data_IF_568967120549
#
_entry.id   IF_568967120549
#
_cell.length_a   1.000
_cell.length_b   1.000
_cell.length_c   1.000
_cell.angle_alpha   90.00
_cell.angle_beta   90.00
_cell.angle_gamma   90.00
#
_symmetry.space_group_name_H-M   'P 1'
#
loop_
_entity.id
_entity.type
_entity.pdbx_description
1 polymer ?
#
# COMPACT_ATOMS: atom_id res chain seq x y z
N UNK A 1 6.79 28.65 -7.17
CA UNK A 1 5.30 27.85 -8.38
C UNK A 1 5.60 26.47 -7.24
N UNK A 2 4.26 26.42 -6.45
CA UNK A 2 3.82 25.96 -5.21
C UNK A 2 4.13 24.07 -5.02
N UNK A 3 5.00 23.80 -4.54
CA UNK A 3 4.63 22.24 -4.08
C UNK A 3 3.94 21.73 -3.14
N UNK A 4 2.84 21.21 -4.08
CA UNK A 4 1.65 20.58 -3.79
C UNK A 4 1.89 19.98 -2.12
N UNK A 5 0.93 20.61 -0.99
CA UNK A 5 0.75 19.81 0.31
C UNK A 5 0.85 18.38 0.64
N UNK A 6 1.77 17.73 1.20
CA UNK A 6 2.08 16.72 2.02
C UNK A 6 0.92 16.46 2.24
N UNK A 7 0.02 15.83 1.92
CA UNK A 7 -1.32 15.56 2.34
C UNK A 7 -1.56 13.93 3.58
N UNK A 8 -1.10 14.08 4.65
CA UNK A 8 -1.79 13.26 5.44
C UNK A 8 -1.66 11.99 5.40
N UNK A 9 -0.04 11.48 5.99
CA UNK A 9 -0.07 10.03 6.48
C UNK A 9 1.23 9.78 6.64
N UNK A 10 1.93 9.69 7.65
CA UNK A 10 2.87 8.98 7.81
C UNK A 10 3.48 7.74 7.20
N UNK A 11 4.66 7.86 6.07
CA UNK A 11 5.00 6.81 5.62
C UNK A 11 5.49 5.84 6.43
N UNK A 12 4.87 4.93 7.48
CA UNK A 12 4.88 3.75 8.37
C UNK A 12 4.75 3.16 7.90
N UNK A 13 4.47 2.73 6.22
CA UNK A 13 5.07 1.25 5.52
C UNK A 13 6.57 2.01 4.73
N UNK A 14 7.39 1.52 5.44
CA UNK A 14 8.96 1.74 3.97
C UNK A 14 8.34 1.32 3.16
N UNK A 15 8.86 2.32 1.88
CA UNK A 15 8.33 2.33 0.81
C UNK A 15 8.78 0.72 -0.06
N UNK A 16 9.90 -0.06 0.49
CA UNK A 16 9.51 -1.58 0.62
C UNK A 16 8.51 -2.02 0.61
N UNK A 17 8.05 -2.39 2.20
CA UNK A 17 6.72 -3.16 2.51
C UNK A 17 5.61 -2.60 1.44
N UNK A 18 5.03 -1.49 1.08
CA UNK A 18 4.39 -1.06 0.02
C UNK A 18 4.72 -1.42 -1.36
N UNK A 19 5.83 -1.76 -1.69
CA UNK A 19 6.26 -2.56 -3.09
C UNK A 19 6.05 -4.21 -2.63
N UNK A 20 6.15 -4.70 -1.71
CA UNK A 20 6.50 -6.02 -1.06
C UNK A 20 4.67 -6.33 -1.21
N UNK A 21 3.89 -5.80 -0.49
CA UNK A 21 2.52 -5.83 -0.81
C UNK A 21 1.91 -5.66 -2.32
N UNK A 22 2.46 -4.57 -2.80
CA UNK A 22 1.71 -4.75 -4.40
C UNK A 22 2.06 -6.19 -4.70
N UNK A 23 3.39 -6.50 -4.43
CA UNK A 23 4.07 -7.41 -5.57
C UNK A 23 3.24 -8.93 -4.86
N UNK A 24 3.15 -8.90 -3.45
CA UNK A 24 2.32 -10.55 -3.15
C UNK A 24 0.60 -10.57 -3.72
N UNK A 25 0.09 -8.69 -3.60
CA UNK A 25 -1.40 -8.88 -4.29
C UNK A 25 -1.24 -9.22 -5.32
N UNK A 26 -0.44 -8.89 -6.16
CA UNK A 26 -0.10 -9.22 -8.09
C UNK A 26 -0.40 -10.86 -8.01
N UNK A 27 0.07 -11.59 -7.19
CA UNK A 27 0.29 -13.04 -7.35
C UNK A 27 -0.95 -14.12 -7.09
N UNK A 28 -2.16 -12.98 -6.56
CA UNK A 28 -3.40 -13.25 -6.12
C UNK A 28 -3.47 -14.12 -5.70
N UNK A 29 -2.64 -15.00 -4.73
CA UNK A 29 -2.63 -16.18 -4.17
C UNK A 29 -3.06 -15.74 -2.38
N UNK A 30 -2.72 -14.11 -2.32
CA UNK A 30 -3.39 -13.94 -0.82
C UNK A 30 -4.29 -12.89 -1.38
N UNK A 31 -5.41 -13.53 0.02
CA UNK A 31 -6.36 -12.24 0.18
C UNK A 31 -5.88 -10.98 1.05
N UNK A 32 -6.65 -9.69 1.08
CA UNK A 32 -6.73 -8.56 1.94
C UNK A 32 -6.13 -8.94 3.56
N UNK A 33 -7.04 -9.71 3.59
CA UNK A 33 -6.73 -9.86 5.09
C UNK A 33 -5.73 -10.63 5.31
N UNK A 34 -4.97 -11.28 4.74
CA UNK A 34 -3.77 -12.17 4.64
C UNK A 34 -2.63 -11.58 4.43
N UNK A 35 -2.86 -10.25 4.12
CA UNK A 35 -2.18 -8.93 3.49
C UNK A 35 -2.15 -8.42 4.77
N UNK A 36 -2.96 -7.97 5.66
CA UNK A 36 -3.06 -7.44 6.73
C UNK A 36 -2.53 -7.92 7.76
N UNK A 37 -2.45 -9.55 7.95
CA UNK A 37 -1.82 -10.02 9.13
C UNK A 37 -0.52 -10.16 8.87
N UNK A 38 0.35 -10.16 7.63
CA UNK A 38 1.60 -10.67 7.04
C UNK A 38 2.34 -9.29 7.47
N UNK A 39 1.94 -8.29 6.60
CA UNK A 39 2.25 -7.01 6.74
C UNK A 39 2.41 -6.27 8.46
N UNK A 40 1.34 -6.65 8.98
CA UNK A 40 0.76 -5.91 10.16
C UNK A 40 0.45 -4.49 10.32
N UNK A 41 -0.92 -4.46 8.75
CA UNK A 41 -1.43 -3.18 8.37
C UNK A 41 -2.82 -3.30 8.58
N UNK A 42 -3.45 -2.27 8.17
CA UNK A 42 -4.72 -1.82 8.06
C UNK A 42 -5.36 -1.93 7.13
N UNK A 43 -6.73 -2.75 7.27
CA UNK A 43 -7.59 -2.62 5.70
C UNK A 43 -7.36 -0.96 5.11
N UNK A 44 -7.75 -0.16 5.68
CA UNK A 44 -7.36 1.30 4.74
C UNK A 44 -5.94 1.28 3.91
N UNK A 45 -4.98 0.97 4.83
CA UNK A 45 -3.38 0.58 4.10
C UNK A 45 -3.28 -0.37 2.78
N UNK A 46 -3.90 -1.31 2.81
CA UNK A 46 -3.74 -2.01 1.76
C UNK A 46 -4.67 -1.48 0.81
N UNK A 47 -5.81 -0.93 1.05
CA UNK A 47 -6.53 -0.69 -0.22
C UNK A 47 -6.10 0.61 -0.84
N UNK A 48 -5.18 1.84 -0.05
CA UNK A 48 -4.52 2.90 -0.42
C UNK A 48 -3.54 2.25 -1.29
N UNK A 49 -2.59 1.38 -0.91
CA UNK A 49 -1.50 1.27 -1.59
C UNK A 49 -2.04 0.35 -2.84
N UNK A 50 -2.42 -0.52 -2.95
CA UNK A 50 -3.56 -1.15 -4.50
C UNK A 50 -3.75 -0.24 -5.22
N UNK A 51 -4.79 1.05 -4.37
CA UNK A 51 -4.89 1.99 -5.27
C UNK A 51 -4.16 2.60 -6.32
N UNK A 52 -3.33 3.40 -5.07
CA UNK A 52 -2.05 4.14 -5.96
C UNK A 52 -0.92 3.38 -6.62
N UNK A 53 -0.84 2.02 -6.74
CA UNK A 53 -0.74 1.02 -8.09
C UNK A 53 -1.37 0.59 -9.24
N UNK A 54 -3.08 0.84 -9.10
CA UNK A 54 -3.75 1.14 -9.89
C UNK A 54 -3.79 2.47 -10.93
N UNK A 55 -3.10 3.06 -9.83
CA UNK A 55 -3.24 4.28 -10.73
C UNK A 55 -1.70 4.87 -12.03
N UNK A 56 -0.84 3.98 -11.40
CA UNK A 56 0.52 4.21 -11.71
C UNK A 56 0.89 3.25 -13.09
N UNK A 57 -0.30 1.94 -13.47
CA UNK A 57 -0.54 1.66 -14.38
C UNK A 57 -2.01 2.01 -15.74
#
# INVERSE_FOLDING_TARGET
MGKGKLRGGEPKHSVRQAAELTRMHATEEYSVSDLIEFFSASRPTVYRTLALQKAKR
#
